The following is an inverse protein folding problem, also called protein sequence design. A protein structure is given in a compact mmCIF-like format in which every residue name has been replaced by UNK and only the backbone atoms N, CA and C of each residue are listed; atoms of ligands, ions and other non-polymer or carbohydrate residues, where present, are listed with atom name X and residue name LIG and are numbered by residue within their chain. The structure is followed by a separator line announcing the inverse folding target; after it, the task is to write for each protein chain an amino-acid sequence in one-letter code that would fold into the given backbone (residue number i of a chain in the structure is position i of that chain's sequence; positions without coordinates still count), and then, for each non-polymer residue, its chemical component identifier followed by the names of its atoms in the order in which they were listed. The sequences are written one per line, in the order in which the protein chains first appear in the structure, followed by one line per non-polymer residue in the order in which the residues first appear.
data_IF_849153593273
#
_entry.id   IF_849153593273
#
_cell.length_a   1.000
_cell.length_b   1.000
_cell.length_c   1.000
_cell.angle_alpha   90.00
_cell.angle_beta   90.00
_cell.angle_gamma   90.00
#
_symmetry.space_group_name_H-M   'P 1'
#
loop_
_entity.id
_entity.type
_entity.pdbx_description
1 polymer ?
#
# COMPACT_ATOMS: atom_id res chain seq x y z
N UNK A 1 15.08 5.96 -7.38
CA UNK A 1 13.66 5.35 -7.60
C UNK A 1 13.66 4.11 -7.14
N UNK A 2 14.72 3.30 -7.30
CA UNK A 2 14.71 1.29 -7.20
C UNK A 2 14.07 1.22 -6.27
N UNK A 3 13.93 1.52 -4.96
CA UNK A 3 13.33 1.44 -3.59
C UNK A 3 11.72 1.76 -4.13
N UNK A 4 11.24 2.45 -4.37
CA UNK A 4 10.28 2.81 -5.00
C UNK A 4 9.31 1.77 -6.11
N UNK A 5 10.43 1.44 -6.75
CA UNK A 5 10.20 0.33 -8.19
C UNK A 5 9.94 -0.86 -7.22
N UNK A 6 10.75 -1.04 -6.51
CA UNK A 6 10.36 -2.90 -5.79
C UNK A 6 9.45 -2.60 -4.87
N UNK A 7 9.26 -1.71 -4.08
CA UNK A 7 7.83 -1.66 -3.32
C UNK A 7 6.84 -1.57 -4.07
N UNK A 8 6.12 -1.05 -5.19
CA UNK A 8 5.20 -1.18 -5.73
C UNK A 8 4.94 -1.96 -6.60
N UNK A 9 5.72 -2.94 -6.61
CA UNK A 9 5.97 -4.18 -7.30
C UNK A 9 5.60 -5.97 -6.70
N UNK A 10 6.00 -5.26 -5.52
CA UNK A 10 5.64 -6.40 -4.50
C UNK A 10 4.37 -5.62 -3.96
N UNK A 11 3.96 -4.72 -3.68
CA UNK A 11 2.65 -4.24 -3.15
C UNK A 11 1.67 -4.69 -4.51
N UNK A 12 2.10 -4.30 -5.54
CA UNK A 12 0.57 -4.74 -7.07
C UNK A 12 0.86 -6.00 -7.42
N UNK A 13 1.84 -6.97 -6.14
CA UNK A 13 2.02 -8.24 -6.77
C UNK A 13 2.86 -9.08 -8.31
N UNK A 14 3.79 -7.96 -9.09
CA UNK A 14 4.20 -7.90 -9.90
C UNK A 14 5.42 -9.15 -9.90
N UNK A 15 5.53 -9.47 -8.75
CA UNK A 15 7.22 -10.74 -8.47
C UNK A 15 6.04 -11.96 -8.77
N UNK A 16 6.84 -12.62 -9.08
CA UNK A 16 6.27 -14.27 -9.63
C UNK A 16 6.30 -15.29 -8.35
N UNK A 17 7.20 -15.00 -7.16
CA UNK A 17 6.80 -15.57 -5.79
C UNK A 17 6.66 -14.58 -5.17
N UNK A 18 5.64 -14.76 -3.98
CA UNK A 18 6.00 -14.53 -2.77
C UNK A 18 5.05 -15.54 -1.82
N UNK A 19 5.95 -16.40 -0.93
CA UNK A 19 5.45 -17.38 -0.40
C UNK A 19 4.26 -17.48 0.54
N UNK A 20 4.27 -16.01 1.23
CA UNK A 20 3.05 -15.65 2.49
C UNK A 20 1.81 -15.09 1.38
N UNK A 21 1.54 -15.11 0.00
CA UNK A 21 0.54 -14.30 -0.92
C UNK A 21 -0.02 -15.53 -1.53
N UNK A 22 -1.61 -15.07 -1.31
CA UNK A 22 -2.04 -16.28 -1.67
C UNK A 22 -2.50 -15.45 -3.33
N UNK A 23 -2.20 -15.80 -4.12
CA UNK A 23 -2.29 -15.71 -5.85
C UNK A 23 -3.87 -15.64 -5.97
N UNK A 24 -4.83 -16.43 -5.31
CA UNK A 24 -5.98 -16.45 -6.05
C UNK A 24 -6.79 -15.93 -5.26
N UNK A 25 -6.21 -14.85 -4.57
CA UNK A 25 -6.39 -13.86 -3.50
C UNK A 25 -6.58 -12.54 -4.34
N UNK A 26 -5.30 -12.19 -5.09
CA UNK A 26 -4.97 -10.96 -5.57
C UNK A 26 -5.92 -10.04 -6.25
N UNK A 27 -7.16 -10.39 -6.83
CA UNK A 27 -8.35 -10.11 -7.36
C UNK A 27 -8.64 -8.82 -6.14
N UNK A 28 -8.50 -9.15 -4.89
CA UNK A 28 -9.34 -8.69 -3.88
C UNK A 28 -8.91 -7.54 -3.59
N UNK A 29 -7.25 -7.26 -3.82
CA UNK A 29 -6.91 -5.99 -3.62
C UNK A 29 -7.23 -4.83 -4.35
N UNK A 30 -7.43 -3.65 -3.48
CA UNK A 30 -7.68 -2.45 -4.19
C UNK A 30 -6.98 -1.37 -4.11
N UNK A 31 -6.34 -0.51 -5.03
CA UNK A 31 -6.14 0.80 -4.55
C UNK A 31 -7.35 1.62 -4.30
N UNK A 32 -6.41 2.78 -3.70
CA UNK A 32 -7.70 3.45 -2.76
C UNK A 32 -7.33 4.66 -3.40
N UNK A 33 -5.84 5.37 -3.79
CA UNK A 33 -5.52 6.37 -4.34
C UNK A 33 -4.18 6.32 -4.96
N UNK A 34 -4.14 6.79 -5.96
CA UNK A 34 -3.27 6.70 -7.29
C UNK A 34 -3.52 5.82 -8.18
N UNK A 35 -2.29 4.93 -8.74
CA UNK A 35 -2.44 4.00 -9.90
C UNK A 35 -1.23 2.32 -9.26
N UNK A 36 -1.30 1.90 -10.23
CA UNK A 36 -0.73 -0.12 -10.14
C UNK A 36 0.73 0.59 -10.22
N UNK A 37 0.99 2.13 -10.80
CA UNK A 37 2.74 2.48 -10.96
C UNK A 37 3.34 3.26 -10.61
N UNK A 38 3.59 3.09 -9.17
CA UNK A 38 4.05 3.83 -8.41
C UNK A 38 5.40 4.97 -8.29
N UNK A 39 5.97 4.33 -9.00
CA UNK A 39 6.73 5.38 -9.41
C UNK A 39 6.52 6.54 -10.85
N UNK A 40 5.66 5.79 -11.39
CA UNK A 40 4.83 7.23 -12.51
C UNK A 40 4.12 8.11 -11.73
N UNK A 41 3.38 8.04 -10.65
CA UNK A 41 3.00 8.53 -9.70
C UNK A 41 3.66 9.55 -9.26
N UNK A 42 4.98 9.13 -8.33
CA UNK A 42 5.75 9.73 -7.90
C UNK A 42 6.97 10.81 -8.71
N UNK A 43 7.15 10.22 -9.77
CA UNK A 43 7.19 11.15 -10.76
C UNK A 43 6.92 12.44 -10.90
N UNK A 44 5.39 12.11 -11.51
CA UNK A 44 4.28 12.75 -11.82
C UNK A 44 4.10 13.88 -10.58
N UNK A 45 4.53 13.42 -9.51
CA UNK A 45 4.11 14.39 -8.46
C UNK A 45 5.42 15.72 -7.93
N UNK A 46 6.77 15.11 -8.47
CA UNK A 46 7.70 15.79 -8.64
C UNK A 46 8.12 16.67 -9.38
N UNK A 47 7.36 16.43 -11.06
CA UNK A 47 7.39 17.55 -12.26
C UNK A 47 6.87 18.67 -11.64
N UNK A 48 5.39 18.76 -10.86
CA UNK A 48 4.77 19.93 -10.43
C UNK A 48 5.79 20.56 -9.21
N UNK A 49 6.90 20.56 -8.72
CA UNK A 49 7.85 21.01 -8.33
C UNK A 49 9.04 22.11 -9.06
N UNK A 50 8.58 23.01 -8.52
CA UNK A 50 9.99 24.42 -9.42
C UNK A 50 11.12 24.35 -8.67
N UNK A 51 11.24 22.99 -7.89
CA UNK A 51 13.06 22.88 -7.18
C UNK A 51 13.69 21.40 -8.00
N UNK A 52 14.28 20.91 -8.33
CA UNK A 52 14.88 19.64 -8.81
C UNK A 52 15.49 18.88 -7.36
N UNK A 53 14.71 17.97 -7.00
CA UNK A 53 14.93 17.05 -5.59
C UNK A 53 16.25 16.71 -5.89
N UNK A 54 17.28 16.67 -4.70
CA UNK A 54 18.80 15.79 -4.57
C UNK A 54 18.51 15.01 -4.97
N UNK A 55 19.36 14.16 -5.13
CA UNK A 55 20.27 12.57 -5.63
C UNK A 55 19.41 11.63 -4.77
N UNK A 56 19.68 11.92 -3.39
CA UNK A 56 19.65 11.36 -2.11
C UNK A 56 18.71 11.45 -1.68
N UNK A 57 17.26 12.43 -1.84
CA UNK A 57 15.89 13.08 -1.46
C UNK A 57 15.55 11.95 -1.27
N UNK A 58 14.81 11.91 0.26
CA UNK A 58 13.77 11.02 0.16
C UNK A 58 12.09 11.35 0.04
N UNK A 59 11.48 10.49 -1.12
CA UNK A 59 10.81 10.67 -2.23
C UNK A 59 9.15 10.24 -1.33
N UNK A 60 9.15 9.32 -0.58
CA UNK A 60 8.25 8.98 0.05
C UNK A 60 8.93 8.11 1.59
N UNK A 61 7.22 8.33 2.88
CA UNK A 61 7.48 7.53 3.45
C UNK A 61 6.63 6.51 3.47
N UNK A 62 6.72 5.07 3.35
CA UNK A 62 6.23 3.80 3.31
C UNK A 62 5.29 3.65 4.82
N UNK A 63 4.33 3.44 4.92
CA UNK A 63 3.56 3.49 5.92
C UNK A 63 2.71 1.68 6.32
N UNK A 64 2.69 1.44 6.73
CA UNK A 64 1.79 0.07 6.93
C UNK A 64 0.71 0.03 8.17
N UNK A 65 -0.47 0.02 7.28
CA UNK A 65 -1.49 0.07 8.39
C UNK A 65 -2.65 -0.93 8.50
N UNK A 66 -1.88 -1.82 9.31
CA UNK A 66 -2.66 -3.16 10.00
C UNK A 66 -3.07 -3.78 11.56
N UNK A 67 -3.99 -4.53 11.09
CA UNK A 67 -4.26 -4.75 12.55
C UNK A 67 -4.08 -6.19 12.58
N UNK A 68 -4.17 -6.94 14.21
CA UNK A 68 -3.70 -8.60 14.60
C UNK A 68 -5.13 -9.30 13.83
N UNK A 69 -4.60 -10.29 13.09
CA UNK A 69 -5.59 -10.87 11.95
C UNK A 69 -6.81 -11.83 13.48
N UNK A 70 -6.92 -11.83 14.59
CA UNK A 70 -7.93 -12.11 15.38
C UNK A 70 -8.92 -10.85 14.83
N UNK A 71 -8.84 -9.66 15.00
CA UNK A 71 -10.01 -8.97 14.13
C UNK A 71 -10.65 -9.11 12.97
N UNK A 72 -10.05 -10.12 12.21
CA UNK A 72 -10.58 -9.99 10.60
C UNK A 72 -11.31 -11.28 10.53
N UNK A 73 -10.91 -12.22 11.63
CA UNK A 73 -11.46 -13.40 11.66
C UNK A 73 -12.55 -13.87 12.54
N UNK A 74 -12.60 -13.12 13.53
CA UNK A 74 -13.70 -13.18 14.40
C UNK A 74 -15.01 -12.68 13.91
N UNK A 75 -15.88 -12.97 14.30
CA UNK A 75 -17.45 -12.49 14.71
C UNK A 75 -18.14 -12.10 13.00
N UNK A 76 -19.13 -11.46 12.56
CA UNK A 76 -19.49 -11.24 11.52
C UNK A 76 -18.93 -10.15 10.65
N UNK A 77 -19.49 -9.74 9.58
CA UNK A 77 -19.14 -8.40 8.92
C UNK A 77 -19.49 -7.09 9.58
N UNK A 78 -20.44 -6.65 10.18
CA UNK A 78 -21.01 -5.80 11.14
C UNK A 78 -20.02 -5.51 12.25
N UNK A 79 -19.72 -7.20 13.14
CA UNK A 79 -18.66 -7.11 14.50
C UNK A 79 -17.53 -6.54 13.97
N UNK A 80 -16.57 -6.78 12.54
CA UNK A 80 -15.65 -6.27 12.18
C UNK A 80 -15.62 -5.03 11.76
N UNK A 81 -16.47 -4.44 11.49
CA UNK A 81 -16.96 -3.01 10.93
C UNK A 81 -16.59 -1.98 12.31
N UNK A 82 -17.60 -2.55 13.25
CA UNK A 82 -17.75 -1.73 14.55
C UNK A 82 -16.61 -1.72 15.26
N UNK A 83 -16.02 -2.83 15.03
CA UNK A 83 -14.10 -3.22 15.30
C UNK A 83 -13.62 -2.09 15.08
N UNK A 84 -13.51 -2.24 13.83
CA UNK A 84 -12.23 -0.82 12.57
C UNK A 84 -12.91 0.15 13.01
N UNK A 85 -13.92 0.73 13.21
CA UNK A 85 -14.28 2.13 13.80
C UNK A 85 -14.22 2.73 14.70
N UNK A 86 -14.11 1.53 16.20
CA UNK A 86 -13.89 2.29 17.56
C UNK A 86 -12.47 2.14 17.04
N UNK A 87 -11.57 1.48 16.51
CA UNK A 87 -10.00 1.52 16.55
C UNK A 87 -9.77 3.15 15.71
N UNK A 88 -10.14 3.09 14.30
CA UNK A 88 -9.78 4.15 13.76
C UNK A 88 -10.07 5.78 14.43
N UNK A 89 -10.50 5.91 15.32
CA UNK A 89 -10.73 6.83 16.50
C UNK A 89 -10.30 7.09 17.68
N UNK A 90 -9.13 6.14 18.25
CA UNK A 90 -8.57 6.27 18.90
C UNK A 90 -6.74 6.70 18.48
#
# INVERSE_FOLDING_TARGET
FANIRQAGAHQHRHHANTLNADKCRSNRNRIFIGSSNLVSDVKNRLKILQKKTRKNAVLAVDGVLTLSPALFRQGNREDQYQTLKKFAIA
#
